data_IF_699389227116
#
_entry.id   IF_699389227116
#
_cell.length_a   1.000
_cell.length_b   1.000
_cell.length_c   1.000
_cell.angle_alpha   90.00
_cell.angle_beta   90.00
_cell.angle_gamma   90.00
#
_symmetry.space_group_name_H-M   'P 1'
#
loop_
_entity.id
_entity.type
_entity.pdbx_description
1 polymer ?
#
# COMPACT_ATOMS: atom_id res chain seq x y z
N UNK A 1 12.90 -10.38 8.95
CA UNK A 1 12.22 -9.58 8.69
C UNK A 1 12.59 -9.15 6.98
N UNK A 2 11.26 -8.48 6.43
CA UNK A 2 11.28 -7.66 5.38
C UNK A 2 10.10 -6.81 5.22
N UNK A 3 10.80 -5.80 4.47
CA UNK A 3 10.49 -4.34 4.13
C UNK A 3 10.19 -4.37 2.77
N UNK A 4 9.01 -3.62 2.57
CA UNK A 4 9.41 -3.29 0.89
C UNK A 4 9.31 -1.62 0.78
N UNK A 5 9.59 -1.12 0.41
CA UNK A 5 10.01 0.08 -0.07
C UNK A 5 9.55 0.49 -1.44
N UNK A 6 8.56 1.21 -1.96
CA UNK A 6 8.27 1.68 -3.21
C UNK A 6 7.88 2.97 -3.80
N UNK A 7 8.96 3.79 -4.77
CA UNK A 7 9.19 5.19 -4.57
C UNK A 7 10.88 4.71 -3.74
N UNK A 8 12.09 4.47 -4.48
CA UNK A 8 12.89 4.87 -4.10
C UNK A 8 13.54 6.23 -4.23
N UNK A 9 13.44 7.10 -5.03
CA UNK A 9 13.95 8.17 -5.25
C UNK A 9 15.31 8.41 -4.79
N UNK A 10 15.57 9.38 -3.97
CA UNK A 10 17.22 9.43 -3.61
C UNK A 10 17.91 8.42 -2.59
N UNK A 11 17.29 7.66 -2.46
CA UNK A 11 17.45 6.56 -1.67
C UNK A 11 17.41 7.26 0.31
N UNK A 12 16.93 8.41 0.21
CA UNK A 12 17.31 9.17 1.75
C UNK A 12 16.51 8.34 3.02
N UNK A 13 14.94 7.65 2.46
CA UNK A 13 14.46 7.02 3.67
C UNK A 13 14.60 5.27 3.45
N UNK A 14 15.31 4.91 2.63
CA UNK A 14 15.73 3.76 2.28
C UNK A 14 17.35 3.81 2.95
N UNK A 15 18.16 4.63 2.83
CA UNK A 15 19.12 4.70 3.93
C UNK A 15 19.45 4.84 5.02
N UNK A 16 17.84 5.43 5.87
CA UNK A 16 17.63 5.29 6.96
C UNK A 16 17.00 4.15 7.81
N UNK A 17 16.15 3.46 6.49
CA UNK A 17 15.60 2.13 7.00
C UNK A 17 17.10 1.01 6.93
N UNK A 18 17.82 1.01 6.42
CA UNK A 18 18.64 0.44 6.20
C UNK A 18 20.24 0.42 7.34
N UNK A 19 19.84 1.83 7.99
CA UNK A 19 20.75 1.90 9.25
C UNK A 19 19.62 1.15 10.88
N UNK A 20 18.71 1.53 10.18
CA UNK A 20 17.55 0.86 11.44
C UNK A 20 17.55 -0.60 11.67
N UNK A 21 17.32 -1.45 10.64
CA UNK A 21 17.97 -2.93 10.36
C UNK A 21 19.21 -3.34 10.00
N UNK A 22 20.24 -2.85 10.38
CA UNK A 22 21.77 -3.20 10.30
C UNK A 22 22.00 -4.38 11.24
N UNK A 23 21.91 -3.90 12.46
CA UNK A 23 22.09 -5.13 13.44
C UNK A 23 21.83 -6.04 13.74
N UNK A 24 20.55 -6.25 12.49
CA UNK A 24 19.77 -7.62 12.18
C UNK A 24 20.62 -8.72 11.79
N UNK A 25 21.72 -8.05 11.02
CA UNK A 25 22.43 -8.95 10.01
C UNK A 25 23.89 -9.12 10.42
N UNK A 26 24.38 -10.09 10.53
CA UNK A 26 26.32 -10.01 10.28
C UNK A 26 26.88 -9.25 9.57
N UNK A 27 27.91 -9.86 9.73
CA UNK A 27 29.15 -8.52 8.80
C UNK A 27 29.23 -9.05 7.87
N UNK A 28 29.12 -8.45 6.61
CA UNK A 28 28.98 -7.79 5.48
C UNK A 28 30.55 -8.70 4.69
N UNK A 29 30.43 -9.61 3.56
CA UNK A 29 31.96 -9.63 3.05
C UNK A 29 32.29 -8.50 2.21
N UNK A 30 33.40 -8.77 1.41
CA UNK A 30 33.79 -7.25 0.69
C UNK A 30 33.10 -7.04 0.00
N UNK A 31 32.56 -5.63 -0.73
CA UNK A 31 31.60 -4.86 -1.41
C UNK A 31 32.35 -5.51 -2.64
N UNK A 32 31.14 -6.00 -3.53
CA UNK A 32 31.39 -6.54 -4.75
C UNK A 32 31.82 -5.44 -5.28
N UNK A 33 32.50 -4.84 -6.81
CA UNK A 33 32.26 -4.06 -7.79
C UNK A 33 30.98 -3.62 -8.30
N UNK A 34 30.45 -4.77 -9.07
CA UNK A 34 29.28 -4.83 -9.91
C UNK A 34 27.92 -3.84 -9.31
N UNK A 35 26.76 -3.68 -9.80
CA UNK A 35 26.14 -3.03 -9.19
C UNK A 35 24.86 -4.12 -8.56
N UNK A 36 24.17 -3.54 -8.35
CA UNK A 36 23.19 -4.66 -7.10
C UNK A 36 21.48 -4.42 -7.58
N UNK A 37 21.99 -3.72 -9.10
CA UNK A 37 20.04 -3.21 -9.46
C UNK A 37 19.78 -4.05 -9.99
N UNK A 38 18.82 -5.05 -9.95
CA UNK A 38 17.91 -5.79 -10.48
C UNK A 38 16.43 -5.44 -11.48
N UNK A 39 16.83 -5.67 -12.66
CA UNK A 39 15.65 -4.99 -13.65
C UNK A 39 14.65 -6.05 -13.56
N UNK A 40 13.41 -5.62 -13.50
CA UNK A 40 12.21 -6.42 -13.27
C UNK A 40 11.83 -7.04 -15.08
N UNK A 41 11.08 -8.08 -15.34
CA UNK A 41 10.89 -8.26 -16.48
C UNK A 41 9.58 -7.53 -16.45
N UNK A 42 8.97 -7.30 -17.97
CA UNK A 42 7.88 -6.34 -18.65
C UNK A 42 8.36 -5.08 -17.79
N UNK A 43 9.23 -4.42 -17.61
CA UNK A 43 9.24 -3.29 -17.23
C UNK A 43 8.83 -2.34 -18.32
N UNK A 44 8.36 -0.86 -18.24
CA UNK A 44 8.10 0.31 -19.12
C UNK A 44 9.24 1.00 -18.85
N UNK A 45 10.10 0.82 -20.27
CA UNK A 45 10.91 1.82 -20.62
C UNK A 45 10.62 3.13 -21.05
N UNK A 46 10.81 4.33 -20.51
CA UNK A 46 10.72 5.55 -20.94
C UNK A 46 11.18 5.52 -21.91
N UNK A 47 10.93 6.35 -23.15
CA UNK A 47 11.34 6.59 -24.70
C UNK A 47 12.89 7.76 -24.47
N UNK A 48 13.21 8.48 -23.10
CA UNK A 48 14.36 9.34 -23.00
C UNK A 48 15.12 8.43 -22.12
N UNK A 49 14.64 7.53 -21.20
CA UNK A 49 15.51 6.41 -20.88
C UNK A 49 16.40 5.58 -22.39
N UNK A 50 17.63 6.61 -22.64
CA UNK A 50 18.80 5.97 -23.22
C UNK A 50 19.03 4.96 -22.57
N UNK A 51 18.64 3.35 -22.79
CA UNK A 51 18.87 2.34 -22.04
C UNK A 51 20.87 2.81 -21.82
N UNK A 52 21.12 3.18 -20.60
CA UNK A 52 22.38 3.12 -19.86
C UNK A 52 21.77 1.05 -19.84
N UNK A 53 22.62 0.69 -21.36
CA UNK A 53 22.47 -0.97 -21.66
C UNK A 53 23.44 -1.12 -20.13
N UNK A 54 23.41 -2.24 -19.77
CA UNK A 54 24.20 -2.72 -18.82
C UNK A 54 26.00 -2.48 -19.80
N UNK A 55 26.76 -1.02 -18.52
CA UNK A 55 27.75 -0.48 -19.93
C UNK A 55 28.67 -1.63 -19.94
N UNK A 56 28.63 -1.64 -22.07
CA UNK A 56 28.71 -2.66 -22.02
C UNK A 56 29.96 -3.57 -22.36
N UNK A 57 29.61 -4.23 -21.25
CA UNK A 57 30.36 -5.93 -20.87
C UNK A 57 30.02 -6.54 -22.25
N UNK A 58 30.10 -6.31 -23.39
CA UNK A 58 30.51 -8.04 -23.73
C UNK A 58 29.65 -8.77 -23.19
N UNK A 59 29.07 -10.03 -23.25
CA UNK A 59 29.25 -11.23 -22.60
C UNK A 59 30.72 -11.74 -22.91
N UNK A 60 31.52 -11.20 -21.91
CA UNK A 60 33.13 -11.22 -21.38
C UNK A 60 32.55 -12.44 -20.22
N UNK A 61 33.02 -13.85 -20.83
CA UNK A 61 32.97 -14.82 -20.80
C UNK A 61 33.31 -14.93 -18.72
N UNK A 62 31.17 -15.53 -17.90
CA UNK A 62 31.33 -15.39 -16.95
C UNK A 62 32.78 -16.13 -15.88
N UNK A 63 33.88 -15.44 -15.90
CA UNK A 63 34.78 -15.42 -14.99
C UNK A 63 33.76 -15.33 -13.54
N UNK A 64 33.42 -16.50 -13.02
CA UNK A 64 33.01 -16.44 -11.88
C UNK A 64 33.63 -15.37 -11.00
N UNK A 65 33.10 -14.36 -10.61
CA UNK A 65 33.57 -13.27 -9.77
C UNK A 65 33.58 -13.87 -8.25
N UNK A 66 34.30 -14.46 -7.39
CA UNK A 66 34.23 -14.87 -6.39
C UNK A 66 34.02 -14.62 -5.07
N UNK A 67 33.78 -12.89 -5.55
CA UNK A 67 33.65 -12.20 -4.30
C UNK A 67 32.07 -11.35 -4.20
N UNK A 68 31.19 -11.57 -5.93
CA UNK A 68 30.00 -11.45 -5.98
C UNK A 68 29.22 -13.15 -5.73
N UNK A 69 29.57 -14.01 -5.66
CA UNK A 69 29.22 -15.42 -5.39
C UNK A 69 29.15 -15.28 -3.61
N UNK A 70 30.39 -14.80 -2.96
CA UNK A 70 30.60 -14.88 -1.45
C UNK A 70 29.21 -13.46 -1.20
N UNK A 71 29.12 -13.04 -1.78
CA UNK A 71 28.23 -11.45 -1.54
C UNK A 71 26.51 -12.20 -1.61
N UNK A 72 27.03 -13.02 -2.37
CA UNK A 72 24.96 -13.47 -3.19
C UNK A 72 24.76 -14.27 -1.96
N UNK A 73 25.71 -15.52 -1.55
CA UNK A 73 25.37 -16.41 -0.53
C UNK A 73 25.32 -16.00 1.00
N UNK A 74 26.06 -14.76 1.52
CA UNK A 74 25.88 -13.81 2.77
C UNK A 74 24.18 -13.41 2.30
N UNK A 75 23.69 -12.53 1.56
CA UNK A 75 22.94 -12.11 1.41
C UNK A 75 21.20 -13.00 1.35
N UNK A 76 21.22 -13.83 1.15
CA UNK A 76 21.07 -15.03 0.86
C UNK A 76 20.29 -15.32 2.42
N UNK A 77 21.65 -15.14 3.18
CA UNK A 77 21.24 -15.61 4.85
C UNK A 77 21.19 -14.65 5.79
N UNK A 78 20.75 -13.12 5.36
CA UNK A 78 20.71 -12.04 6.53
C UNK A 78 19.14 -12.23 7.38
N UNK A 79 19.40 -11.86 7.88
CA UNK A 79 18.08 -11.60 8.70
C UNK A 79 17.15 -11.12 7.71
N UNK A 80 17.51 -9.56 7.83
CA UNK A 80 16.70 -8.49 7.74
C UNK A 80 17.56 -7.95 6.12
N UNK A 81 15.96 -7.16 5.51
CA UNK A 81 16.05 -6.76 3.98
C UNK A 81 14.93 -5.91 3.95
N UNK A 82 15.47 -5.26 3.08
CA UNK A 82 14.60 -3.87 2.42
C UNK A 82 14.38 -4.34 1.18
N UNK A 83 13.52 -4.57 0.51
CA UNK A 83 13.52 -4.62 -0.85
C UNK A 83 12.58 -3.00 -1.18
N UNK A 84 13.86 -2.05 -2.15
CA UNK A 84 13.58 -0.92 -2.90
C UNK A 84 13.26 -1.18 -4.10
N UNK A 85 11.93 -0.64 -4.34
CA UNK A 85 11.06 -1.04 -6.07
C UNK A 85 11.37 0.75 -6.45
N UNK A 86 11.83 0.99 -7.59
CA UNK A 86 11.33 1.81 -8.15
C UNK A 86 11.20 2.25 -9.69
N UNK A 87 10.35 2.50 -10.18
CA UNK A 87 9.66 2.81 -11.59
C UNK A 87 10.88 3.12 -12.42
N UNK A 88 11.89 3.69 -12.26
CA UNK A 88 13.11 4.90 -12.65
C UNK A 88 14.62 4.10 -11.98
N UNK A 89 15.06 3.65 -13.45
CA UNK A 89 16.21 3.17 -13.29
C UNK A 89 17.59 4.12 -12.63
N UNK A 90 17.16 5.67 -12.89
CA UNK A 90 18.34 6.67 -12.37
C UNK A 90 18.71 7.14 -11.05
N UNK A 91 16.42 6.94 -10.57
CA UNK A 91 16.48 7.00 -8.94
C UNK A 91 17.14 6.27 -8.42
N UNK A 92 16.79 4.95 -9.10
CA UNK A 92 17.62 3.54 -8.67
C UNK A 92 19.07 3.58 -8.11
N UNK A 93 19.76 3.49 -9.46
CA UNK A 93 21.11 3.96 -9.86
C UNK A 93 21.68 5.20 -8.64
N UNK A 94 20.98 5.89 -8.52
CA UNK A 94 21.48 7.00 -7.55
C UNK A 94 21.31 6.56 -6.01
N UNK A 95 20.11 6.48 -5.73
CA UNK A 95 20.37 5.67 -4.69
C UNK A 95 21.25 4.56 -4.19
N UNK A 96 21.05 3.59 -5.20
CA UNK A 96 22.32 2.58 -4.96
C UNK A 96 23.84 3.41 -4.71
N UNK A 97 24.04 4.26 -5.47
CA UNK A 97 25.47 4.99 -5.77
C UNK A 97 25.78 5.81 -4.08
N UNK A 98 24.71 6.19 -3.31
CA UNK A 98 24.75 7.13 -2.26
C UNK A 98 25.19 5.85 -1.55
N UNK A 99 23.84 4.32 -1.07
CA UNK A 99 23.87 3.94 0.05
C UNK A 99 25.29 3.10 0.00
N UNK A 100 25.76 2.93 -1.35
CA UNK A 100 27.44 2.16 -1.59
C UNK A 100 28.49 3.22 -0.88
N UNK A 101 28.55 4.44 -1.44
CA UNK A 101 29.06 5.63 -0.56
C UNK A 101 29.13 6.31 0.56
N UNK A 102 28.26 5.71 1.67
CA UNK A 102 27.50 6.25 2.87
C UNK A 102 28.36 4.98 3.88
N UNK A 103 29.25 5.75 4.50
CA UNK A 103 29.91 5.25 5.78
C UNK A 103 30.60 4.01 4.86
N UNK A 104 31.48 3.82 3.79
CA UNK A 104 31.82 2.82 3.04
C UNK A 104 31.24 1.82 2.60
N UNK A 105 29.70 1.63 2.47
CA UNK A 105 28.76 0.95 1.99
C UNK A 105 29.03 -0.35 2.79
N UNK A 106 28.97 0.30 4.24
CA UNK A 106 28.09 -0.85 5.72
C UNK A 106 27.00 -1.55 5.53
N UNK A 107 26.12 -0.79 4.79
CA UNK A 107 24.51 -0.81 5.01
C UNK A 107 24.08 -1.06 3.54
N UNK A 108 25.20 -1.32 2.81
CA UNK A 108 24.56 -1.49 1.64
C UNK A 108 24.05 -3.06 1.46
N UNK A 109 24.54 -3.90 2.10
CA UNK A 109 24.04 -5.67 1.71
C UNK A 109 22.87 -5.92 2.65
N UNK A 110 22.15 -4.43 3.28
CA UNK A 110 20.93 -4.26 3.88
C UNK A 110 19.60 -4.30 3.05
N UNK A 111 20.24 -4.05 1.79
CA UNK A 111 19.33 -3.33 0.55
C UNK A 111 19.28 -3.89 -0.82
N UNK A 112 18.25 -4.17 -1.32
CA UNK A 112 18.10 -4.89 -2.92
C UNK A 112 17.07 -4.30 -3.38
N UNK A 113 17.71 -3.95 -4.73
CA UNK A 113 17.51 -2.51 -5.38
C UNK A 113 16.22 -3.50 -6.48
N UNK A 114 15.14 -2.93 -6.99
CA UNK A 114 14.26 -3.42 -7.86
C UNK A 114 14.05 -2.18 -9.17
N UNK A 115 14.50 -2.10 -10.13
CA UNK A 115 13.76 -1.01 -11.26
C UNK A 115 12.68 -1.72 -11.78
N UNK A 116 11.15 -1.20 -11.92
CA UNK A 116 9.93 -1.62 -12.31
C UNK A 116 8.81 -1.59 -11.35
N UNK A 117 7.95 -1.79 -11.94
CA UNK A 117 6.36 -1.57 -10.97
C UNK A 117 5.95 -2.39 -10.01
N UNK A 118 6.26 -2.07 -9.01
CA UNK A 118 5.80 -2.77 -7.61
C UNK A 118 4.86 -4.35 -7.87
N UNK A 119 4.01 -4.31 -8.85
CA UNK A 119 3.14 -5.16 -9.14
C UNK A 119 3.48 -6.15 -9.69
N UNK A 120 5.05 -5.99 -10.69
CA UNK A 120 5.76 -6.69 -10.78
C UNK A 120 6.34 -7.60 -10.27
N UNK A 121 6.86 -6.40 -9.40
CA UNK A 121 7.70 -7.67 -8.46
C UNK A 121 7.28 -8.25 -7.23
N UNK A 122 5.66 -7.85 -6.84
CA UNK A 122 4.98 -8.59 -6.11
C UNK A 122 4.79 -10.06 -7.03
N UNK A 123 4.38 -9.74 -8.06
CA UNK A 123 3.98 -10.92 -8.73
C UNK A 123 5.16 -12.06 -8.98
N UNK A 124 6.35 -11.71 -9.12
CA UNK A 124 7.64 -12.51 -8.94
C UNK A 124 7.72 -12.83 -7.68
N UNK A 125 8.09 -12.20 -7.09
CA UNK A 125 8.40 -12.85 -5.78
C UNK A 125 7.27 -13.70 -4.87
N UNK A 126 6.07 -13.52 -5.56
CA UNK A 126 4.64 -14.71 -5.47
C UNK A 126 5.29 -16.27 -6.37
N UNK A 127 5.70 -15.90 -7.48
CA UNK A 127 5.95 -16.89 -8.25
C UNK A 127 7.44 -18.06 -7.09
N UNK A 128 8.28 -16.82 -6.90
CA UNK A 128 9.65 -17.60 -6.49
C UNK A 128 9.28 -18.75 -4.94
N UNK A 129 8.05 -17.69 -4.49
CA UNK A 129 7.91 -18.67 -3.21
C UNK A 129 6.84 -18.93 -3.14
N UNK A 130 6.11 -19.89 -4.20
CA UNK A 130 4.73 -20.30 -4.84
C UNK A 130 4.89 -22.19 -3.81
N UNK A 131 4.22 -22.17 -3.05
CA UNK A 131 4.02 -23.06 -2.38
C UNK A 131 3.89 -24.71 -3.41
N UNK A 132 5.22 -25.60 -3.37
CA UNK A 132 5.60 -26.40 -3.99
C UNK A 132 4.92 -27.93 -2.92
N UNK A 133 4.24 -29.57 -3.72
CA UNK A 133 4.27 -30.50 -2.90
C UNK A 133 3.35 -30.42 -2.24
N UNK A 134 3.21 -31.24 -1.07
CA UNK A 134 2.00 -31.25 -0.04
C UNK A 134 1.58 -29.83 0.45
N UNK A 135 2.44 -28.92 0.61
CA UNK A 135 1.88 -27.56 1.07
C UNK A 135 1.07 -27.10 0.00
N UNK A 136 0.93 -27.53 -0.71
CA UNK A 136 -0.03 -26.79 -2.18
C UNK A 136 -1.37 -27.49 -2.06
N UNK A 137 -1.46 -28.67 -1.10
CA UNK A 137 -2.92 -28.95 -1.05
C UNK A 137 -3.80 -28.88 0.44
N UNK A 138 -2.82 -28.01 0.96
CA UNK A 138 -4.26 -27.52 2.26
C UNK A 138 -4.95 -26.30 1.67
N UNK A 139 -5.68 -26.13 0.74
CA UNK A 139 -6.32 -25.55 0.49
C UNK A 139 -6.11 -24.10 0.63
N UNK A 140 -5.16 -23.17 0.81
CA UNK A 140 -4.82 -21.82 1.24
C UNK A 140 -4.12 -21.17 0.21
N UNK A 141 -4.08 -19.70 0.79
CA UNK A 141 -3.19 -18.86 -0.29
C UNK A 141 -1.76 -19.46 -1.28
N UNK A 142 -1.69 -19.02 -2.33
CA UNK A 142 -0.33 -20.11 -2.98
C UNK A 142 0.84 -19.91 -2.56
N UNK A 143 0.70 -18.18 -1.78
CA UNK A 143 2.17 -18.04 -0.67
C UNK A 143 2.02 -17.33 0.28
N UNK A 144 2.45 -17.73 1.22
CA UNK A 144 2.35 -17.14 2.79
C UNK A 144 2.99 -15.87 2.68
N UNK A 145 2.08 -14.72 3.52
CA UNK A 145 2.25 -13.23 4.02
C UNK A 145 4.07 -13.21 4.17
N UNK A 146 4.94 -12.33 3.94
CA UNK A 146 6.25 -12.52 3.73
C UNK A 146 6.60 -10.82 4.60
N UNK A 147 6.08 -9.79 4.05
CA UNK A 147 6.26 -8.95 4.39
C UNK A 147 6.40 -8.42 6.18
N UNK A 148 6.90 -7.92 6.40
CA UNK A 148 6.61 -7.23 7.86
C UNK A 148 6.23 -5.46 7.89
N UNK A 149 6.83 -5.15 6.96
CA UNK A 149 6.29 -3.54 6.72
C UNK A 149 6.22 -3.35 5.37
N UNK A 150 5.37 -2.36 4.62
CA UNK A 150 5.60 -1.80 3.77
C UNK A 150 5.05 -0.36 3.21
N UNK A 151 5.85 0.28 2.67
CA UNK A 151 6.32 1.84 2.70
C UNK A 151 5.63 1.71 1.46
N UNK A 152 4.56 3.12 1.16
CA UNK A 152 4.52 3.80 -0.51
C UNK A 152 4.72 5.07 -0.31
N UNK A 153 5.70 5.19 -0.83
CA UNK A 153 6.22 6.80 -0.84
C UNK A 153 5.83 7.00 -2.80
N UNK A 154 5.15 6.55 -3.45
CA UNK A 154 5.06 6.97 -5.13
C UNK A 154 2.81 7.30 -5.01
N UNK A 155 3.79 8.72 -6.43
CA UNK A 155 1.53 8.92 -6.99
C UNK A 155 0.99 7.39 -7.15
N UNK A 156 -0.14 7.61 -7.00
CA UNK A 156 -1.46 6.83 -6.45
C UNK A 156 -1.46 5.48 -5.98
N UNK A 157 -0.57 5.49 -4.58
CA UNK A 157 -0.52 4.33 -3.77
C UNK A 157 -1.56 3.86 -2.99
N UNK A 158 -3.02 4.43 -3.50
CA UNK A 158 -4.12 4.33 -3.23
C UNK A 158 -4.14 2.65 -3.99
N UNK A 159 -3.99 2.83 -5.48
CA UNK A 159 -3.86 1.52 -6.47
C UNK A 159 -2.94 0.56 -6.42
N UNK A 160 -1.94 0.95 -5.46
CA UNK A 160 -1.21 -0.11 -5.24
C UNK A 160 -1.35 -0.88 -3.78
N UNK A 161 -2.28 -0.75 -2.94
CA UNK A 161 -2.44 -1.19 -1.86
C UNK A 161 -2.80 -2.69 -1.99
N UNK A 162 -4.27 -3.04 -2.93
CA UNK A 162 -4.61 -4.17 -3.43
C UNK A 162 -3.62 -5.55 -3.32
N UNK A 163 -2.49 -4.49 -4.05
CA UNK A 163 -1.26 -5.97 -4.71
C UNK A 163 -0.50 -5.96 -3.32
N UNK A 164 -0.28 -5.52 -2.52
CA UNK A 164 1.00 -5.70 -1.50
C UNK A 164 0.18 -6.02 -0.53
N UNK A 165 -0.98 -5.68 -0.31
CA UNK A 165 -1.86 -5.62 1.25
C UNK A 165 -1.47 -7.62 1.62
N UNK A 166 -1.80 -8.64 0.29
CA UNK A 166 -2.00 -10.08 0.41
C UNK A 166 -0.44 -10.39 0.85
N UNK A 167 0.49 -10.01 0.85
CA UNK A 167 1.98 -10.47 0.88
C UNK A 167 2.26 -9.62 2.52
N UNK A 168 1.33 -9.08 3.17
CA UNK A 168 1.57 -8.02 4.46
C UNK A 168 1.29 -9.42 5.49
N UNK A 169 2.47 -9.40 6.57
CA UNK A 169 1.93 -10.29 7.56
C UNK A 169 1.52 -10.01 8.69
N UNK A 170 0.07 -10.54 9.35
CA UNK A 170 -0.49 -10.42 10.63
C UNK A 170 0.54 -9.41 11.31
N UNK A 171 -0.15 -8.34 11.72
CA UNK A 171 0.15 -7.25 12.71
C UNK A 171 1.18 -6.13 12.36
N UNK A 172 1.12 -7.05 10.32
CA UNK A 172 2.74 -5.90 10.13
C UNK A 172 1.88 -4.42 8.93
N UNK A 173 2.66 -3.37 9.60
CA UNK A 173 2.17 -2.09 8.99
C UNK A 173 2.96 -1.70 7.50
N UNK A 174 1.51 -1.00 6.90
CA UNK A 174 1.39 -0.45 5.81
C UNK A 174 1.80 1.25 6.02
N UNK A 175 2.52 1.43 5.48
CA UNK A 175 2.73 2.95 5.34
C UNK A 175 2.90 4.14 4.18
N UNK A 176 2.07 5.03 3.32
CA UNK A 176 1.80 5.93 2.77
C UNK A 176 2.29 7.33 2.90
N UNK A 177 2.77 7.90 2.07
CA UNK A 177 3.35 9.18 2.16
C UNK A 177 2.92 9.70 0.68
N UNK A 178 1.85 10.66 0.75
CA UNK A 178 1.45 11.18 -0.07
C UNK A 178 1.11 12.63 -0.03
N UNK A 179 1.04 13.61 -0.85
CA UNK A 179 1.15 15.29 -0.56
C UNK A 179 0.21 15.99 -0.11
N UNK A 180 -1.39 15.07 0.04
CA UNK A 180 -2.48 15.65 0.10
C UNK A 180 -3.32 15.00 1.25
N UNK A 181 -3.96 15.65 2.38
CA UNK A 181 -4.82 14.96 2.85
C UNK A 181 -5.97 14.37 2.55
N UNK A 182 -6.52 14.57 1.48
CA UNK A 182 -7.23 13.92 0.19
C UNK A 182 -7.14 12.54 -0.27
N UNK A 183 -5.64 12.21 -0.53
CA UNK A 183 -5.01 11.01 -1.26
C UNK A 183 -5.28 10.34 0.15
N UNK A 184 -4.56 10.32 1.01
CA UNK A 184 -5.28 9.24 2.29
C UNK A 184 -6.68 9.25 2.01
N UNK A 185 -7.84 9.96 2.27
CA UNK A 185 -9.22 9.98 2.00
C UNK A 185 -9.43 8.40 0.78
N UNK A 186 -9.29 8.78 -0.18
CA UNK A 186 -8.74 7.71 -1.42
C UNK A 186 -8.27 6.39 -1.40
N UNK A 187 -6.97 6.60 -0.31
CA UNK A 187 -6.18 5.00 0.11
C UNK A 187 -7.92 4.57 0.76
N UNK A 188 -8.44 5.18 2.01
CA UNK A 188 -9.27 4.51 3.03
C UNK A 188 -10.70 4.24 2.36
N UNK A 189 -10.99 4.98 1.15
CA UNK A 189 -12.04 4.42 0.62
C UNK A 189 -11.83 3.45 -0.01
N UNK A 190 -10.57 2.72 -1.28
CA UNK A 190 -10.58 1.71 -1.59
C UNK A 190 -10.62 0.86 -0.44
N UNK A 191 -9.66 1.07 0.44
CA UNK A 191 -9.45 -0.28 1.43
C UNK A 191 -10.89 -0.46 1.69
N UNK A 192 -11.69 0.67 1.95
CA UNK A 192 -13.49 -0.30 2.33
C UNK A 192 -14.47 -0.45 1.27
N UNK A 193 -13.84 -0.34 0.37
CA UNK A 193 -14.58 -0.55 -0.79
C UNK A 193 -14.13 -2.29 -1.06
N UNK A 194 -12.87 -2.72 -1.10
CA UNK A 194 -12.18 -3.52 -1.34
C UNK A 194 -12.12 -4.63 -0.20
N UNK A 195 -12.98 -4.26 0.70
CA UNK A 195 -12.99 -4.44 2.35
C UNK A 195 -11.82 -5.44 2.71
N UNK A 196 -10.07 -4.87 2.61
CA UNK A 196 -9.07 -4.99 2.77
C UNK A 196 -9.02 -5.53 4.63
N UNK A 197 -8.29 -6.54 4.58
CA UNK A 197 -8.33 -6.27 5.88
C UNK A 197 -6.88 -5.17 7.04
N UNK A 198 -7.07 -4.04 6.92
CA UNK A 198 -6.51 -3.10 7.03
C UNK A 198 -7.24 -2.36 8.01
N UNK A 199 -6.33 -1.84 9.00
CA UNK A 199 -7.17 -1.11 10.65
C UNK A 199 -6.04 0.38 10.46
N UNK A 200 -6.87 1.66 10.17
CA UNK A 200 -5.83 2.85 9.96
C UNK A 200 -5.74 3.35 11.94
N UNK A 201 -4.20 3.17 12.13
CA UNK A 201 -3.86 2.87 13.21
C UNK A 201 -3.76 5.23 13.53
N UNK A 202 -2.91 5.54 12.51
CA UNK A 202 -2.45 6.85 12.77
C UNK A 202 -2.67 7.71 11.33
N UNK A 203 -2.81 9.12 11.37
CA UNK A 203 -2.45 9.96 9.85
C UNK A 203 -2.09 11.25 10.87
N UNK A 204 -0.75 11.45 10.02
CA UNK A 204 0.29 12.59 10.27
C UNK A 204 0.30 13.13 9.16
N UNK A 205 0.57 14.43 9.48
CA UNK A 205 0.83 15.61 8.55
C UNK A 205 2.40 15.52 9.52
N UNK A 206 3.48 15.32 8.26
CA UNK A 206 4.91 16.19 8.13
C UNK A 206 5.13 17.52 7.59
N UNK A 207 6.22 18.31 8.39
CA UNK A 207 5.99 19.58 7.90
C UNK A 207 7.65 20.17 8.73
N UNK A 208 7.50 21.04 8.21
CA UNK A 208 8.81 22.21 8.79
C UNK A 208 8.42 22.71 10.07
N UNK A 209 9.08 22.61 11.05
CA UNK A 209 9.25 22.88 12.63
C UNK A 209 8.04 22.12 13.78
N UNK A 210 7.82 21.42 13.14
CA UNK A 210 6.88 20.30 13.80
C UNK A 210 7.19 18.88 14.13
N UNK A 211 7.79 18.87 15.08
CA UNK A 211 8.41 17.50 15.96
C UNK A 211 7.86 16.62 16.12
N UNK A 212 8.08 15.74 15.60
CA UNK A 212 6.99 14.38 15.73
C UNK A 212 5.27 14.82 15.08
N UNK A 213 5.17 15.81 13.87
CA UNK A 213 4.09 15.70 13.28
C UNK A 213 2.65 16.22 13.80
N UNK A 214 1.27 16.52 12.94
CA UNK A 214 0.30 16.87 13.58
C UNK A 214 -0.71 15.49 13.38
N UNK A 215 -1.30 15.03 13.97
CA UNK A 215 -2.25 13.75 14.08
C UNK A 215 -3.71 14.39 13.26
N UNK A 216 -4.16 13.24 12.57
CA UNK A 216 -5.27 14.08 11.62
C UNK A 216 -6.35 12.93 12.30
N UNK A 217 -7.84 13.02 12.46
CA UNK A 217 -8.70 12.46 11.92
C UNK A 217 -9.52 12.57 10.62
N UNK A 218 -9.29 11.33 10.37
CA UNK A 218 -9.90 10.74 8.85
C UNK A 218 -10.51 10.06 8.34
N UNK A 219 -11.48 9.57 8.81
CA UNK A 219 -13.13 8.78 8.40
C UNK A 219 -14.09 9.28 7.93
N UNK A 220 -14.97 8.09 7.36
CA UNK A 220 -16.21 8.40 7.11
C UNK A 220 -17.58 8.82 7.86
N UNK A 221 -18.32 10.02 7.69
CA UNK A 221 -18.87 10.22 8.52
C UNK A 221 -20.70 9.78 8.41
N UNK A 222 -21.32 9.64 8.54
CA UNK A 222 -22.62 9.44 7.67
C UNK A 222 -23.63 10.48 8.45
N UNK A 223 -24.04 11.34 7.63
CA UNK A 223 -24.97 12.94 7.72
C UNK A 223 -26.45 12.13 8.42
N UNK A 224 -26.08 12.77 9.86
CA UNK A 224 -27.54 13.25 10.17
C UNK A 224 -28.77 13.60 9.44
N UNK A 225 -29.41 13.03 9.25
CA UNK A 225 -30.65 13.64 8.38
C UNK A 225 -31.51 14.80 8.86
N UNK A 226 -31.38 14.80 9.67
CA UNK A 226 -32.02 15.93 10.61
C UNK A 226 -31.29 17.06 10.41
N UNK A 227 -30.32 17.35 10.13
CA UNK A 227 -29.56 18.63 9.83
C UNK A 227 -29.72 19.35 8.32
N UNK A 228 -30.37 18.04 7.03
CA UNK A 228 -30.71 18.51 5.83
C UNK A 228 -31.87 19.20 5.87
N UNK A 229 -32.01 20.62 5.44
CA UNK A 229 -33.57 21.44 5.75
C UNK A 229 -34.48 20.27 4.83
N UNK A 230 -33.66 19.53 3.61
CA UNK A 230 -34.83 19.03 2.56
C UNK A 230 -35.25 17.74 3.58
N UNK A 231 -34.71 17.53 4.46
CA UNK A 231 -35.54 16.72 5.25
C UNK A 231 -36.74 17.19 6.05
N UNK A 232 -36.82 18.34 6.36
CA UNK A 232 -37.77 18.83 7.58
C UNK A 232 -39.42 19.21 7.16
N UNK A 233 -39.57 18.93 5.33
CA UNK A 233 -40.36 18.56 4.81
C UNK A 233 -41.47 17.47 5.00
N UNK A 234 -42.17 17.89 6.46
CA UNK A 234 -43.46 16.84 6.18
C UNK A 234 -44.80 17.45 5.40
N UNK A 235 -45.28 16.39 4.74
CA UNK A 235 -46.46 16.38 4.72
C UNK A 235 -47.23 16.96 5.53
N UNK A 236 -47.52 18.50 5.24
CA UNK A 236 -48.89 18.44 6.53
C UNK A 236 -50.05 17.98 6.19
N UNK A 237 -50.39 17.93 7.35
CA UNK A 237 -51.95 17.20 6.82
C UNK A 237 -52.92 17.66 6.27
N UNK A 238 -54.34 16.84 5.79
CA UNK A 238 -54.82 17.25 4.78
C UNK A 238 -55.95 16.07 6.16
N UNK A 239 -56.45 16.10 7.14
CA UNK A 239 -57.36 15.47 7.90
C UNK A 239 -58.64 16.43 7.28
N UNK A 240 -59.39 15.20 7.58
CA UNK A 240 -60.98 14.55 7.83
C UNK A 240 -61.87 13.80 6.81
N UNK A 241 -62.58 13.29 8.24
CA UNK A 241 -63.77 12.35 7.69
C UNK A 241 -63.33 11.06 7.12
N UNK A 242 -63.64 10.15 8.47
CA UNK A 242 -64.64 8.94 8.53
C UNK A 242 -66.20 9.19 8.27
N UNK A 243 -67.09 8.70 7.49
CA UNK A 243 -67.98 7.49 8.58
C UNK A 243 -67.87 6.32 7.36
N UNK A 244 -67.61 4.94 8.10
CA UNK A 244 -68.81 4.08 8.06
C UNK A 244 -69.32 3.64 6.66
N UNK A 245 -68.77 2.55 6.04
CA UNK A 245 -70.04 0.90 6.37
C UNK A 245 -69.31 0.21 6.20
N UNK A 246 -70.05 -0.75 6.82
CA UNK A 246 -69.72 -2.68 7.08
C UNK A 246 -70.77 -2.91 5.99
N UNK A 247 -70.54 -3.77 4.86
CA UNK A 247 -71.15 -4.79 4.53
C UNK A 247 -70.68 -5.63 3.18
N UNK A 248 -70.07 -6.83 3.94
CA UNK A 248 -70.69 -8.16 3.21
C UNK A 248 -70.22 -8.57 1.55
N UNK A 249 -69.00 -9.46 1.60
CA UNK A 249 -69.34 -10.62 0.94
C UNK A 249 -69.26 -10.46 -1.12
N UNK A 250 -68.17 -10.90 -1.67
CA UNK A 250 -67.81 -12.24 -2.40
C UNK A 250 -67.00 -12.06 -3.70
N UNK A 251 -66.33 -13.85 -3.27
CA UNK A 251 -66.02 -14.27 -4.36
C UNK A 251 -64.41 -13.52 -4.81
N UNK A 252 -63.48 -14.61 -4.74
CA UNK A 252 -62.79 -15.36 -6.00
C UNK A 252 -62.31 -15.06 -7.68
N UNK A 253 -61.08 -14.76 -7.60
CA UNK A 253 -60.19 -15.24 -8.86
C UNK A 253 -59.15 -14.61 -9.45
N UNK A 254 -57.91 -15.41 -8.99
CA UNK A 254 -56.74 -15.13 -9.73
C UNK A 254 -56.63 -13.86 -10.57
N UNK A 255 -55.38 -13.28 -10.87
CA UNK A 255 -54.94 -12.79 -11.71
C UNK A 255 -53.64 -12.07 -11.31
N UNK A 256 -52.15 -12.47 -11.95
CA UNK A 256 -50.73 -12.31 -11.16
C UNK A 256 -50.66 -11.14 -11.95
N UNK A 257 -49.29 -10.44 -10.19
CA UNK A 257 -48.78 -9.76 -10.88
C UNK A 257 -47.50 -9.80 -9.22
N UNK A 258 -46.46 -9.90 -9.97
CA UNK A 258 -45.09 -8.40 -9.90
C UNK A 258 -44.64 -8.36 -7.78
N UNK A 259 -43.97 -8.71 -7.49
CA UNK A 259 -42.97 -8.13 -6.38
C UNK A 259 -41.68 -9.61 -5.98
N UNK A 260 -40.55 -8.98 -6.12
CA UNK A 260 -40.25 -7.58 -5.29
C UNK A 260 -38.58 -7.14 -6.27
N UNK A 261 -38.66 -6.06 -6.63
CA UNK A 261 -38.07 -5.65 -7.12
C UNK A 261 -37.09 -4.86 -5.68
N UNK A 262 -35.77 -5.23 -5.91
CA UNK A 262 -35.45 -4.72 -4.59
C UNK A 262 -35.23 -3.73 -4.45
N UNK A 263 -34.98 -2.70 -3.89
CA UNK A 263 -35.46 -1.53 -3.06
C UNK A 263 -33.67 -1.16 -3.09
N UNK A 264 -33.06 -0.17 -3.93
CA UNK A 264 -31.83 -0.24 -3.37
C UNK A 264 -31.42 0.96 -2.48
N UNK A 265 -30.94 0.12 -1.86
CA UNK A 265 -30.99 1.14 -0.17
C UNK A 265 -30.76 2.32 -0.55
N UNK A 266 -31.06 3.52 0.28
CA UNK A 266 -30.78 4.65 0.33
C UNK A 266 -29.39 4.53 0.79
N UNK A 267 -28.39 5.20 -0.41
CA UNK A 267 -27.08 5.21 -0.02
C UNK A 267 -27.03 6.65 1.41
N UNK A 268 -27.43 6.56 2.74
CA UNK A 268 -27.22 7.66 3.34
C UNK A 268 -25.63 8.27 3.05
N UNK A 269 -25.61 9.55 2.42
CA UNK A 269 -24.82 10.00 1.83
C UNK A 269 -23.00 10.15 2.91
N UNK A 270 -22.68 9.08 2.75
CA UNK A 270 -21.20 8.73 3.62
C UNK A 270 -19.81 10.13 2.74
N UNK A 271 -19.77 10.96 3.76
CA UNK A 271 -19.10 12.08 3.87
C UNK A 271 -17.72 11.41 4.41
N UNK A 272 -16.71 12.25 3.32
CA UNK A 272 -15.41 12.05 3.85
C UNK A 272 -14.88 12.96 4.75
N UNK A 273 -14.71 13.09 5.85
CA UNK A 273 -14.24 13.94 6.66
C UNK A 273 -12.48 13.59 7.49
N UNK A 274 -11.82 15.08 6.87
CA UNK A 274 -10.55 15.18 7.15
C UNK A 274 -10.33 16.24 8.44
N UNK A 275 -10.06 16.01 9.67
CA UNK A 275 -9.92 17.04 10.37
C UNK A 275 -8.42 16.75 11.27
N UNK A 276 -7.89 18.74 11.15
CA UNK A 276 -6.64 18.57 12.17
C UNK A 276 -6.77 18.37 13.85
N UNK A 277 -6.08 17.50 14.52
CA UNK A 277 -6.54 17.68 15.69
C UNK A 277 -6.04 18.93 15.90
N UNK A 278 -6.78 19.77 17.01
CA UNK A 278 -6.53 21.51 17.22
C UNK A 278 -5.20 21.60 17.80
N UNK A 279 -4.91 22.61 18.02
CA UNK A 279 -3.80 23.76 18.66
C UNK A 279 -2.57 24.52 17.92
N UNK A 280 -2.04 24.04 16.52
CA UNK A 280 -0.66 24.46 16.09
C UNK A 280 -1.20 25.20 15.03
N UNK A 281 -0.18 26.13 14.37
CA UNK A 281 0.16 26.46 13.13
C UNK A 281 0.50 25.72 12.16
N UNK A 282 0.10 26.04 10.92
CA UNK A 282 -0.31 25.11 9.61
C UNK A 282 1.18 25.43 9.06
N UNK A 283 2.32 24.93 8.16
CA UNK A 283 3.72 25.07 7.74
C UNK A 283 3.58 23.90 6.64
N UNK A 284 3.76 24.17 5.61
CA UNK A 284 3.61 23.03 4.37
C UNK A 284 4.70 21.56 4.48
N UNK A 285 4.40 20.71 3.51
CA UNK A 285 4.86 19.42 3.70
C UNK A 285 3.96 18.49 3.43
N UNK A 286 4.09 17.04 3.71
CA UNK A 286 2.98 15.64 3.29
C UNK A 286 2.77 15.07 4.41
N UNK A 287 2.05 14.36 4.16
CA UNK A 287 1.32 13.72 4.82
C UNK A 287 1.71 11.53 5.10
N UNK A 288 1.58 11.39 6.05
CA UNK A 288 2.06 9.86 6.43
C UNK A 288 0.33 9.26 7.02
N UNK A 289 0.24 7.97 6.27
CA UNK A 289 -1.30 7.13 6.88
C UNK A 289 -0.09 5.90 7.01
N UNK A 290 -0.57 5.08 8.40
CA UNK A 290 -0.37 3.79 9.09
C UNK A 290 -1.45 3.23 8.83
N UNK A 291 -1.46 2.04 8.22
CA UNK A 291 -2.38 0.75 8.64
C UNK A 291 -2.06 -0.33 9.28
N UNK A 292 -2.53 -1.05 9.97
CA UNK A 292 -1.91 -2.39 10.57
C UNK A 292 -2.72 -3.53 9.94
N UNK A 293 -2.20 -4.46 9.11
CA UNK A 293 -2.82 -5.57 8.57
C UNK A 293 -3.37 -6.17 10.04
N UNK A 294 -5.17 -7.00 9.59
CA UNK A 294 -5.57 -7.89 10.70
C UNK A 294 -5.67 -9.24 9.63
N UNK A 295 -6.37 -10.04 10.72
CA UNK A 295 -6.70 -11.32 10.31
C UNK A 295 -7.57 -11.19 9.53
N UNK A 296 -7.88 -11.80 8.20
CA UNK A 296 -9.15 -12.02 7.12
C UNK A 296 -10.24 -12.67 7.88
N UNK A 297 -10.99 -11.89 7.73
CA UNK A 297 -12.28 -12.24 8.92
C UNK A 297 -13.08 -13.02 7.80
#
# INVERSE_FOLDING_TARGET
MEILESGTGHGSLTLHLARAIHAANTTPPPLPSRSQINYLEGRITRPSEKDTEPTGETPAEQTADPVQEEWDAWRAQRNAVIHTVDVSSKFSALAEKNIRGFRRGIYTGNTDFYVGPVENWIAQQKQLRKKTGLASLTGGNPVDPFLSHIILDMPSSNLRIPHVTPMLKRDGLLVVFVPSITQIGECLQLIRDQRLPLIQEKVIELGSGISGGRTWDVRFATKKSGADPASWATPSDADVAAPVETDEQSTASDTASEMSTEEPSKEGGSVLVCRPKVGLRIQGGGFVAVWRRIEDR
#
